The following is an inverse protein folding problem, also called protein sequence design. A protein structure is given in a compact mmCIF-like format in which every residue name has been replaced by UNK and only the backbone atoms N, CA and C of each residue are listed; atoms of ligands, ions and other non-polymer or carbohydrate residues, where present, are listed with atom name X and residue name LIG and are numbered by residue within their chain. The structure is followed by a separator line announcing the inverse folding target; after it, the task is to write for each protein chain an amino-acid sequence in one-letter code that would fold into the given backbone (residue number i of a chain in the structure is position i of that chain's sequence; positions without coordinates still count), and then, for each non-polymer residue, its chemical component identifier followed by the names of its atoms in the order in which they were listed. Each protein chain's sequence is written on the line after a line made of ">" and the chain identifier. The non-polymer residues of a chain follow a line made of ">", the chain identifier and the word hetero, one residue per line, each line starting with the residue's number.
data_IF_240688170432
#
_entry.id   IF_240688170432
#
_cell.length_a   1.000
_cell.length_b   1.000
_cell.length_c   1.000
_cell.angle_alpha   90.00
_cell.angle_beta   90.00
_cell.angle_gamma   90.00
#
_symmetry.space_group_name_H-M   'P 1'
#
loop_
_entity.id
_entity.type
_entity.pdbx_description
1 polymer ?
#
# COMPACT_ATOMS: atom_id res chain seq x y z
N UNK A 1 22.26 13.06 -7.31
CA UNK A 1 22.25 12.03 -5.93
C UNK A 1 22.78 10.78 -6.92
N UNK A 2 23.73 10.28 -5.91
CA UNK A 2 24.60 9.04 -5.82
C UNK A 2 23.79 7.63 -5.67
N UNK A 3 22.60 7.68 -5.04
CA UNK A 3 22.26 6.46 -4.36
C UNK A 3 21.92 5.57 -5.85
N UNK A 4 21.42 6.45 -6.68
CA UNK A 4 20.60 5.90 -7.63
C UNK A 4 21.53 5.42 -8.56
N UNK A 5 23.21 5.40 -9.01
CA UNK A 5 23.69 5.21 -9.69
C UNK A 5 23.46 3.54 -9.98
N UNK A 6 23.35 3.12 -11.33
CA UNK A 6 23.58 1.70 -11.67
C UNK A 6 24.08 0.60 -10.53
N UNK A 7 25.48 0.79 -10.22
CA UNK A 7 25.73 -0.44 -9.57
C UNK A 7 24.94 -0.43 -7.56
N UNK A 8 24.08 0.81 -7.44
CA UNK A 8 23.72 0.69 -6.35
C UNK A 8 21.73 0.29 -6.37
N UNK A 9 21.55 0.73 -7.30
CA UNK A 9 20.21 0.84 -7.10
C UNK A 9 19.34 -0.40 -6.97
N UNK A 10 19.78 -1.68 -7.20
CA UNK A 10 19.17 -2.88 -7.10
C UNK A 10 19.19 -2.80 -5.59
N UNK A 11 19.96 -2.71 -5.12
CA UNK A 11 19.83 -2.89 -3.46
C UNK A 11 19.22 -1.72 -3.20
N UNK A 12 19.08 -0.54 -3.54
CA UNK A 12 18.71 0.20 -2.64
C UNK A 12 16.88 0.24 -2.98
N UNK A 13 16.67 -0.12 -4.24
CA UNK A 13 15.37 -0.38 -4.76
C UNK A 13 14.56 -1.56 -3.66
N UNK A 14 15.04 -2.79 -3.45
CA UNK A 14 14.80 -3.95 -2.56
C UNK A 14 14.36 -3.35 -0.87
N UNK A 15 16.10 -2.40 -0.68
CA UNK A 15 15.49 -2.04 0.79
C UNK A 15 14.71 -1.50 1.48
N UNK A 16 14.36 -0.13 -0.24
CA UNK A 16 13.32 0.27 -0.18
C UNK A 16 11.45 -0.43 -0.41
N UNK A 17 11.74 -1.14 -1.26
CA UNK A 17 10.67 -2.35 -1.02
C UNK A 17 10.01 -2.73 -0.03
N UNK A 18 11.12 -3.25 0.48
CA UNK A 18 10.78 -4.10 1.72
C UNK A 18 10.22 -2.84 2.38
N UNK A 19 10.90 -1.93 2.84
CA UNK A 19 10.65 -1.17 3.90
C UNK A 19 8.92 -0.63 3.65
N UNK A 20 8.72 -0.30 2.64
CA UNK A 20 7.19 0.01 2.13
C UNK A 20 6.09 -1.22 2.18
N UNK A 21 6.76 -2.24 2.16
CA UNK A 21 6.17 -3.54 2.11
C UNK A 21 5.36 -3.49 3.55
N UNK A 22 6.31 -3.18 5.09
CA UNK A 22 6.55 -2.84 6.50
C UNK A 22 4.85 -2.04 6.18
N UNK A 23 5.70 -0.71 6.22
CA UNK A 23 4.74 0.13 6.30
C UNK A 23 3.19 -0.05 5.78
N UNK A 24 3.18 -0.40 4.41
CA UNK A 24 1.74 -0.61 4.14
C UNK A 24 1.32 -1.85 4.95
N UNK A 25 1.97 -2.67 5.29
CA UNK A 25 1.08 -3.74 6.35
C UNK A 25 0.44 -3.19 7.38
N UNK A 26 1.35 -2.38 8.10
CA UNK A 26 0.98 -1.87 9.45
C UNK A 26 -0.39 -1.16 9.20
N UNK A 27 -0.30 0.18 7.82
CA UNK A 27 -1.26 0.95 7.51
C UNK A 27 -2.61 -0.02 7.56
N UNK A 28 -2.45 -1.36 6.55
CA UNK A 28 -4.10 -2.18 6.38
C UNK A 28 -4.09 -2.58 7.77
N UNK A 29 -3.07 -3.43 8.26
CA UNK A 29 -3.66 -3.89 9.68
C UNK A 29 -4.48 -3.24 10.56
N UNK A 30 -3.46 -1.61 11.02
CA UNK A 30 -4.56 -0.65 11.70
C UNK A 30 -6.04 -0.71 11.36
N UNK A 31 -6.01 -0.30 10.00
CA UNK A 31 -7.64 -0.08 9.73
C UNK A 31 -8.15 -1.32 9.37
N UNK A 32 -7.87 -2.38 9.20
CA UNK A 32 -8.61 -3.73 9.22
C UNK A 32 -8.81 -3.90 11.07
N UNK A 33 -8.12 -3.78 11.95
CA UNK A 33 -8.46 -4.20 12.82
C UNK A 33 -9.19 -5.40 12.70
N UNK A 34 -9.95 -5.62 13.44
CA UNK A 34 -10.86 -7.08 13.88
C UNK A 34 -11.48 -8.19 12.96
N UNK A 35 -11.62 -6.85 11.91
CA UNK A 35 -12.30 -7.28 10.71
C UNK A 35 -12.04 -8.77 9.75
N UNK A 36 -12.79 -9.38 9.37
CA UNK A 36 -11.86 -10.79 9.14
C UNK A 36 -12.38 -10.73 7.41
N UNK A 37 -12.05 -10.35 6.98
CA UNK A 37 -11.49 -9.96 5.54
C UNK A 37 -10.58 -11.34 4.83
N UNK A 38 -10.94 -11.12 3.87
CA UNK A 38 -10.61 -12.71 3.28
C UNK A 38 -8.98 -13.16 3.19
N UNK A 39 -8.08 -13.55 3.49
CA UNK A 39 -6.89 -13.38 3.17
C UNK A 39 -6.25 -12.73 2.34
N UNK A 40 -6.71 -13.34 1.12
CA UNK A 40 -6.19 -12.90 -0.29
C UNK A 40 -6.46 -11.29 -0.68
N UNK A 41 -7.35 -11.29 -0.23
CA UNK A 41 -7.82 -9.53 -0.03
C UNK A 41 -6.86 -8.85 0.36
N UNK A 42 -6.09 -9.52 1.78
CA UNK A 42 -5.58 -8.35 2.71
C UNK A 42 -4.13 -8.39 2.09
N UNK A 43 -3.68 -9.63 1.22
CA UNK A 43 -2.35 -9.57 0.74
C UNK A 43 -2.77 -8.69 -1.04
N UNK A 44 -3.82 -8.50 -1.49
CA UNK A 44 -3.95 -7.83 -2.94
C UNK A 44 -4.09 -6.48 -1.91
N UNK A 45 -4.42 -5.94 -1.00
CA UNK A 45 -4.53 -4.81 -0.79
C UNK A 45 -3.60 -4.14 -0.37
N UNK A 46 -2.97 -5.18 0.66
CA UNK A 46 -1.48 -4.35 1.42
C UNK A 46 -0.18 -4.43 0.00
N UNK A 47 -0.59 -4.83 -0.85
CA UNK A 47 0.58 -5.48 -1.99
C UNK A 47 0.38 -4.25 -2.76
N UNK A 48 -1.09 -3.34 -3.05
CA UNK A 48 -0.92 -2.44 -3.40
C UNK A 48 -0.81 -1.18 -2.70
N UNK A 49 -0.74 -0.74 -1.99
CA UNK A 49 -0.39 0.03 -0.66
C UNK A 49 0.77 -0.15 -1.31
N UNK A 50 2.04 -0.74 -1.01
CA UNK A 50 3.18 -0.86 -0.79
C UNK A 50 3.82 -0.42 -1.89
N UNK A 51 3.71 -1.40 -3.12
CA UNK A 51 3.58 -0.51 -4.76
C UNK A 51 3.31 1.14 -5.07
N UNK A 52 2.16 1.53 -4.54
CA UNK A 52 1.90 2.99 -4.43
C UNK A 52 2.98 3.69 -4.02
N UNK A 53 3.11 3.35 -2.64
CA UNK A 53 4.15 3.93 -1.65
C UNK A 53 5.55 3.84 -2.63
N UNK A 54 6.17 2.75 -2.97
CA UNK A 54 7.18 2.87 -3.18
C UNK A 54 7.28 3.65 -4.78
N UNK A 55 6.41 3.20 -5.60
CA UNK A 55 6.06 4.41 -6.74
C UNK A 55 5.90 6.06 -6.83
N UNK A 56 5.70 6.72 -5.10
CA UNK A 56 5.62 7.55 -5.12
C UNK A 56 7.28 7.99 -4.62
N UNK A 57 7.46 7.59 -3.42
CA UNK A 57 9.07 7.77 -3.10
C UNK A 57 10.19 7.98 -4.13
N UNK A 58 10.09 6.98 -5.41
CA UNK A 58 10.72 6.52 -6.27
C UNK A 58 10.55 7.47 -7.22
N UNK A 59 9.32 7.95 -7.48
CA UNK A 59 9.28 9.82 -8.91
C UNK A 59 9.87 10.60 -7.58
N UNK A 60 9.47 11.03 -6.39
CA UNK A 60 9.99 11.79 -5.70
C UNK A 60 11.77 11.94 -5.96
N UNK A 61 12.24 10.65 -5.22
CA UNK A 61 13.59 10.78 -5.50
C UNK A 61 13.65 11.36 -7.33
N UNK A 62 13.26 10.71 -8.58
CA UNK A 62 13.88 11.01 -9.74
C UNK A 62 13.69 12.59 -10.30
N UNK A 63 12.38 13.30 -8.93
CA UNK A 63 12.33 14.46 -9.44
C UNK A 63 13.16 15.27 -8.35
N UNK A 64 14.34 14.60 -7.86
CA UNK A 64 15.18 15.83 -7.10
C UNK A 64 14.78 16.18 -5.34
N UNK A 65 13.55 15.53 -5.15
CA UNK A 65 12.98 15.90 -3.79
C UNK A 65 12.42 17.23 -3.61
N UNK A 66 11.76 17.51 -5.04
CA UNK A 66 11.50 18.61 -5.10
C UNK A 66 9.88 19.44 -4.64
N UNK A 67 9.47 18.57 -4.30
CA UNK A 67 8.02 18.66 -3.91
C UNK A 67 7.64 18.23 -2.71
N UNK A 68 6.78 18.53 -1.72
CA UNK A 68 6.44 18.43 -0.59
C UNK A 68 5.67 16.51 -0.67
N UNK A 69 6.31 15.65 -0.22
CA UNK A 69 5.62 14.20 -0.60
C UNK A 69 4.88 13.65 0.57
N UNK A 70 5.32 14.47 1.61
CA UNK A 70 3.85 14.40 2.59
C UNK A 70 3.08 15.19 2.02
N UNK A 71 3.18 16.41 1.66
CA UNK A 71 1.54 16.70 1.43
C UNK A 71 1.00 16.12 0.50
N UNK A 72 1.60 15.71 -0.32
CA UNK A 72 0.97 15.01 -1.82
C UNK A 72 0.67 13.86 -0.81
N UNK A 73 1.02 13.11 -0.05
CA UNK A 73 0.60 12.17 0.74
C UNK A 73 -0.87 12.11 1.77
N UNK A 74 -0.46 13.10 2.18
CA UNK A 74 -1.48 13.61 3.16
C UNK A 74 -3.31 13.82 1.85
N UNK A 75 -3.01 14.65 0.78
CA UNK A 75 -4.15 15.05 -0.14
C UNK A 75 -4.38 13.98 -0.76
N UNK A 76 -3.78 12.72 -0.92
CA UNK A 76 -4.25 11.46 -1.67
C UNK A 76 -5.53 11.05 -0.29
N UNK A 77 -4.66 10.72 0.37
CA UNK A 77 -5.13 10.27 1.94
C UNK A 77 -6.70 10.73 2.06
N UNK A 78 -6.66 12.23 1.80
CA UNK A 78 -7.86 12.46 2.29
C UNK A 78 -8.90 12.40 0.87
N UNK A 79 -8.31 12.44 -0.10
CA UNK A 79 -9.02 12.01 -1.55
C UNK A 79 -9.70 10.81 -1.64
N UNK A 80 -9.02 9.96 -0.51
CA UNK A 80 -9.22 8.59 -0.64
C UNK A 80 -10.21 7.84 0.35
N UNK A 81 -10.49 8.71 1.34
CA UNK A 81 -11.14 8.97 2.49
C UNK A 81 -12.34 7.88 2.14
N UNK A 82 -12.80 6.72 2.99
CA UNK A 82 -13.60 5.74 2.92
C UNK A 82 -13.43 4.69 1.75
N UNK A 83 -13.05 4.84 0.87
CA UNK A 83 -11.99 4.04 0.00
C UNK A 83 -11.82 2.16 0.15
N UNK A 84 -10.56 2.37 1.29
CA UNK A 84 -10.29 1.34 2.09
C UNK A 84 -11.09 0.55 2.46
N UNK A 85 -11.94 1.09 3.88
CA UNK A 85 -13.14 0.89 4.10
C UNK A 85 -13.88 0.16 3.36
N UNK A 86 -14.18 0.66 2.08
CA UNK A 86 -15.63 0.18 0.93
C UNK A 86 -14.55 -0.81 0.47
N UNK A 87 -13.14 -1.17 0.52
CA UNK A 87 -12.55 -2.48 0.05
C UNK A 87 -12.91 -3.48 0.89
N UNK A 88 -12.73 -3.16 2.37
CA UNK A 88 -13.21 -4.41 3.51
C UNK A 88 -14.51 -4.47 3.46
N UNK A 89 -15.09 -3.66 3.46
CA UNK A 89 -16.77 -4.16 3.16
C UNK A 89 -16.66 -5.27 2.29
N UNK A 90 -16.31 -5.03 0.97
CA UNK A 90 -16.56 -5.36 -0.22
C UNK A 90 -15.87 -7.11 -0.18
N UNK A 91 -14.64 -6.84 0.78
CA UNK A 91 -14.18 -8.64 1.38
C UNK A 91 -14.93 -9.43 2.13
N UNK A 92 -15.59 -8.49 2.99
CA UNK A 92 -16.33 -8.97 4.23
C UNK A 92 -17.91 -9.61 3.52
N UNK A 93 -17.83 -8.45 2.94
CA UNK A 93 -19.37 -9.63 1.75
C UNK A 93 -19.03 -10.64 1.28
N UNK A 94 -17.63 -10.57 0.64
CA UNK A 94 -17.32 -11.90 -0.19
C UNK A 94 -17.37 -12.98 0.73
N UNK A 95 -16.86 -12.67 1.41
CA UNK A 95 -16.56 -13.98 2.66
C UNK A 95 -17.71 -14.78 3.13
N UNK A 96 -18.45 -13.99 3.38
CA UNK A 96 -20.07 -14.19 3.56
C UNK A 96 -20.91 -15.20 2.98
N UNK A 97 -20.70 -14.44 1.15
CA UNK A 97 -21.49 -15.18 0.46
C UNK A 97 -20.40 -16.22 -0.26
N UNK A 98 -19.20 -15.94 0.05
CA UNK A 98 -18.17 -17.05 -0.61
C UNK A 98 -17.79 -18.64 -0.03
N UNK A 99 -19.10 -18.48 1.01
CA UNK A 99 -18.67 -19.78 2.30
C UNK A 99 -18.75 -21.11 1.26
N UNK A 100 -18.36 -22.28 1.04
CA UNK A 100 -18.54 -23.68 1.11
C UNK A 100 -19.86 -23.87 0.92
N UNK A 101 -20.13 -24.53 -0.14
CA UNK A 101 -21.18 -24.61 0.35
C UNK A 101 -22.40 -23.83 -0.43
N UNK A 102 -22.25 -22.67 -0.21
CA UNK A 102 -23.36 -21.33 -0.79
C UNK A 102 -23.06 -20.98 -2.38
N UNK A 103 -23.87 -21.51 -3.33
CA UNK A 103 -23.74 -21.37 -4.35
C UNK A 103 -23.39 -19.79 -5.01
#
# INVERSE_FOLDING_TARGET
>A
MHIYNSDNRDIYERYLLETCGYVAQAFVDNLAGDMAILPDDRVVITQSYKCELFGHIVDWLDKGMRYDLKQRFLRLCQLRMGMTEEMFRRSLEAAGHGQPGTP
#
